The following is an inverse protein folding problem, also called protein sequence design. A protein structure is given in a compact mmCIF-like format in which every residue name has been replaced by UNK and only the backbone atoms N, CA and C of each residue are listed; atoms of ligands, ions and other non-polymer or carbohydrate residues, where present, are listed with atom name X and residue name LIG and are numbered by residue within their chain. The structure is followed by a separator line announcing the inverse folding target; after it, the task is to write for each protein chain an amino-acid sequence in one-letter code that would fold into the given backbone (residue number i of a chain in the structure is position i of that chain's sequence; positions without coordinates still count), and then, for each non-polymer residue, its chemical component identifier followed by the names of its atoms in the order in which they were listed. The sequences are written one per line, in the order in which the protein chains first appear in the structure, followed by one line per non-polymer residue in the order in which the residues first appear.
data_IF_008705310838
#
_entry.id   IF_008705310838
#
_cell.length_a   1.000
_cell.length_b   1.000
_cell.length_c   1.000
_cell.angle_alpha   90.00
_cell.angle_beta   90.00
_cell.angle_gamma   90.00
#
_symmetry.space_group_name_H-M   'P 1'
#
loop_
_entity.id
_entity.type
_entity.pdbx_description
1 polymer ?
#
# COMPACT_ATOMS: atom_id res chain seq x y z
N UNK A 1 8.53 24.86 -33.11
CA UNK A 1 9.69 24.61 -32.44
C UNK A 1 8.57 23.95 -31.02
N UNK A 2 8.97 23.36 -30.23
CA UNK A 2 8.78 22.69 -28.98
C UNK A 2 8.59 24.22 -28.08
N UNK A 3 7.52 24.38 -27.35
CA UNK A 3 7.46 25.35 -26.51
C UNK A 3 8.12 24.93 -25.32
N UNK A 4 8.62 26.03 -23.92
CA UNK A 4 8.94 25.47 -22.59
C UNK A 4 8.43 24.65 -22.30
N UNK A 5 7.12 24.29 -22.51
CA UNK A 5 6.08 23.95 -21.64
C UNK A 5 6.45 22.24 -22.04
N UNK A 6 6.00 22.31 -23.40
CA UNK A 6 6.50 20.88 -24.35
C UNK A 6 7.54 20.08 -23.27
N UNK A 7 9.23 20.99 -24.03
CA UNK A 7 10.21 20.36 -23.10
C UNK A 7 10.19 19.81 -21.42
N UNK A 8 9.24 20.91 -20.60
CA UNK A 8 9.35 20.36 -19.39
C UNK A 8 8.61 18.97 -19.59
N UNK A 9 7.20 18.43 -20.36
CA UNK A 9 6.58 17.44 -20.72
C UNK A 9 7.61 16.24 -20.79
N UNK A 10 8.15 16.72 -21.75
CA UNK A 10 9.05 15.68 -22.65
C UNK A 10 9.72 15.26 -21.26
N UNK A 11 10.95 15.62 -20.45
CA UNK A 11 11.53 15.56 -19.19
C UNK A 11 10.49 14.70 -18.19
N UNK A 12 9.65 15.44 -18.45
CA UNK A 12 8.74 14.17 -17.34
C UNK A 12 8.52 12.91 -17.47
N UNK A 13 7.72 12.73 -18.96
CA UNK A 13 7.63 11.82 -19.24
C UNK A 13 8.75 10.64 -20.16
N UNK A 14 9.96 11.26 -20.16
CA UNK A 14 11.22 10.40 -20.16
C UNK A 14 11.33 9.88 -19.09
N UNK A 15 11.61 10.38 -17.80
CA UNK A 15 11.93 9.99 -16.55
C UNK A 15 10.91 9.15 -16.15
N UNK A 16 9.43 9.07 -16.32
CA UNK A 16 8.41 8.08 -15.73
C UNK A 16 8.70 6.80 -16.73
N UNK A 17 9.35 7.12 -18.19
CA UNK A 17 9.60 5.20 -18.88
C UNK A 17 10.91 4.94 -17.90
N UNK A 18 11.92 6.08 -18.34
CA UNK A 18 13.62 5.45 -17.42
C UNK A 18 12.82 4.71 -15.93
N UNK A 19 11.86 5.49 -15.08
CA UNK A 19 11.26 4.18 -13.96
C UNK A 19 10.87 3.20 -14.37
N UNK A 20 10.02 3.33 -14.97
CA UNK A 20 9.09 1.95 -15.51
C UNK A 20 10.24 0.85 -15.81
N UNK A 21 10.92 1.41 -16.46
CA UNK A 21 12.11 0.16 -16.80
C UNK A 21 12.62 -0.36 -16.58
N UNK A 22 13.44 0.64 -15.25
CA UNK A 22 14.31 -0.18 -14.23
C UNK A 22 13.24 -0.56 -12.86
N UNK A 23 12.25 -0.71 -12.82
CA UNK A 23 10.89 -1.17 -11.99
C UNK A 23 10.83 -2.73 -12.67
N UNK A 24 10.97 -2.87 -14.09
CA UNK A 24 10.34 -4.11 -14.57
C UNK A 24 11.15 -5.09 -14.71
N UNK A 25 12.04 -4.08 -15.07
CA UNK A 25 13.96 -5.18 -15.37
C UNK A 25 14.13 -5.92 -13.69
N UNK A 26 14.20 -5.12 -12.79
CA UNK A 26 14.10 -5.42 -11.54
C UNK A 26 12.91 -6.75 -11.12
N UNK A 27 11.88 -6.41 -11.40
CA UNK A 27 10.64 -7.17 -11.60
C UNK A 27 11.03 -9.13 -12.22
N UNK A 28 11.53 -8.64 -13.03
CA UNK A 28 11.69 -9.50 -14.25
C UNK A 28 12.89 -10.19 -13.67
N UNK A 29 14.03 -9.56 -13.06
CA UNK A 29 15.28 -10.51 -12.27
C UNK A 29 14.61 -11.32 -11.06
N UNK A 30 13.91 -10.42 -10.15
CA UNK A 30 13.54 -11.01 -8.87
C UNK A 30 12.49 -12.32 -9.20
N UNK A 31 11.92 -12.52 -10.20
CA UNK A 31 10.48 -13.47 -10.64
C UNK A 31 10.69 -14.65 -10.89
N UNK A 32 10.37 -15.64 -9.81
CA UNK A 32 11.33 -17.52 -10.07
C UNK A 32 10.29 -17.66 -11.32
N UNK A 33 9.43 -17.28 -11.50
CA UNK A 33 8.38 -18.09 -12.48
C UNK A 33 8.90 -17.43 -14.20
N UNK A 34 9.52 -17.69 -15.07
CA UNK A 34 10.38 -17.75 -16.35
C UNK A 34 9.29 -16.97 -17.54
N UNK A 35 7.47 -17.61 -16.84
CA UNK A 35 6.74 -17.04 -18.31
C UNK A 35 6.67 -15.36 -17.99
N UNK A 36 6.10 -14.79 -16.27
CA UNK A 36 5.82 -14.27 -15.63
C UNK A 36 7.32 -13.09 -15.37
N UNK A 37 8.23 -13.48 -15.72
CA UNK A 37 9.69 -12.91 -15.69
C UNK A 37 9.90 -12.17 -17.59
N UNK A 38 9.47 -13.05 -18.41
CA UNK A 38 9.34 -12.89 -19.92
C UNK A 38 8.62 -11.61 -20.00
N UNK A 39 7.33 -11.82 -19.28
CA UNK A 39 6.00 -10.61 -19.50
C UNK A 39 6.84 -9.24 -19.20
N UNK A 40 7.20 -9.31 -17.77
CA UNK A 40 8.15 -8.23 -17.22
C UNK A 40 9.04 -7.30 -18.57
N UNK A 41 10.02 -8.53 -18.70
CA UNK A 41 10.57 -7.90 -19.79
C UNK A 41 10.26 -7.27 -21.14
N UNK A 42 9.04 -7.88 -21.83
CA UNK A 42 8.41 -7.66 -23.05
C UNK A 42 7.74 -6.13 -22.11
N UNK A 43 7.33 -5.80 -21.45
CA UNK A 43 6.95 -4.18 -20.63
C UNK A 43 8.28 -3.75 -20.85
N UNK A 44 9.02 -4.02 -20.45
CA UNK A 44 10.37 -2.87 -20.41
C UNK A 44 10.84 -3.01 -21.80
N UNK A 45 10.78 -3.40 -22.56
CA UNK A 45 10.98 -3.29 -24.04
C UNK A 45 9.84 -2.33 -24.42
N UNK A 46 8.34 -2.07 -24.20
CA UNK A 46 8.25 -1.16 -24.41
C UNK A 46 8.06 0.55 -24.13
N UNK A 47 8.33 0.34 -22.70
CA UNK A 47 9.08 1.43 -22.13
C UNK A 47 10.15 1.72 -22.70
N UNK A 48 10.89 1.13 -23.62
CA UNK A 48 12.45 1.14 -23.99
C UNK A 48 11.90 1.69 -25.39
N UNK A 49 11.06 1.55 -25.64
CA UNK A 49 10.16 2.24 -27.24
C UNK A 49 9.87 3.83 -27.02
N UNK A 50 9.06 3.90 -25.79
CA UNK A 50 8.51 5.51 -25.36
C UNK A 50 9.46 6.15 -25.13
N UNK A 51 10.61 5.38 -24.22
CA UNK A 51 11.51 6.53 -23.82
C UNK A 51 12.60 6.98 -25.54
N UNK A 52 12.28 6.25 -26.06
CA UNK A 52 13.69 6.29 -27.47
C UNK A 52 12.72 7.41 -28.12
N UNK A 53 11.41 7.64 -28.04
CA UNK A 53 10.57 8.52 -28.55
C UNK A 53 10.28 10.06 -27.92
N UNK A 54 10.60 9.90 -26.53
CA UNK A 54 11.32 11.03 -25.66
C UNK A 54 12.24 12.13 -25.95
N UNK A 55 13.27 10.98 -26.33
CA UNK A 55 14.77 11.21 -26.38
C UNK A 55 14.94 12.57 -27.55
N UNK A 56 13.87 11.19 -28.37
CA UNK A 56 14.05 11.87 -30.23
C UNK A 56 13.01 13.58 -29.97
N UNK A 57 12.32 13.86 -29.32
CA UNK A 57 11.47 14.93 -28.84
C UNK A 57 12.53 15.49 -28.85
N UNK A 58 13.46 15.59 -27.25
CA UNK A 58 13.71 16.45 -26.81
C UNK A 58 15.38 16.87 -27.71
N UNK A 59 15.54 15.99 -28.60
CA UNK A 59 16.84 16.29 -29.87
C UNK A 59 16.41 17.23 -30.54
N UNK A 60 15.38 16.87 -30.83
CA UNK A 60 14.46 17.83 -32.23
C UNK A 60 14.29 19.28 -31.38
N UNK A 61 13.62 19.16 -30.49
CA UNK A 61 13.83 20.13 -29.55
C UNK A 61 15.03 21.32 -29.40
N UNK A 62 16.64 20.75 -29.83
CA UNK A 62 17.54 21.44 -29.33
C UNK A 62 18.29 20.83 -27.54
N UNK A 63 17.25 20.12 -27.35
CA UNK A 63 17.47 19.74 -25.81
C UNK A 63 18.59 18.99 -25.32
N UNK A 64 19.44 19.17 -24.10
CA UNK A 64 20.40 17.98 -23.81
C UNK A 64 19.17 16.56 -23.33
N UNK A 65 19.43 15.29 -23.58
CA UNK A 65 18.80 14.53 -22.79
C UNK A 65 19.42 14.67 -21.33
N UNK A 66 18.69 14.24 -20.33
CA UNK A 66 19.48 14.32 -19.44
C UNK A 66 20.05 12.88 -18.62
N UNK A 67 20.95 13.00 -18.08
CA UNK A 67 21.59 11.65 -17.45
C UNK A 67 20.66 11.36 -16.30
N UNK A 68 19.59 11.06 -16.16
CA UNK A 68 19.22 10.96 -15.03
C UNK A 68 18.99 9.29 -14.64
N UNK A 69 19.34 8.60 -13.92
CA UNK A 69 19.13 7.34 -13.43
C UNK A 69 18.02 7.25 -12.78
N UNK A 70 17.40 6.35 -12.36
CA UNK A 70 16.04 5.68 -11.50
C UNK A 70 15.68 6.46 -10.29
N UNK A 71 14.35 6.98 -10.41
CA UNK A 71 14.17 7.68 -9.33
C UNK A 71 14.78 6.75 -7.90
N UNK A 72 14.29 7.54 -6.88
CA UNK A 72 14.41 7.15 -5.44
C UNK A 72 13.25 6.12 -5.02
N UNK A 73 12.10 6.28 -5.43
CA UNK A 73 11.19 5.52 -5.65
C UNK A 73 11.13 4.77 -6.41
N UNK A 74 11.80 4.26 -7.56
CA UNK A 74 12.04 3.11 -8.34
C UNK A 74 13.17 2.14 -7.44
N UNK A 75 14.53 2.66 -7.33
CA UNK A 75 15.08 2.65 -6.61
C UNK A 75 14.78 1.80 -5.32
N UNK A 76 13.90 2.04 -4.87
CA UNK A 76 13.35 1.45 -3.49
C UNK A 76 12.41 0.31 -3.45
N UNK A 77 11.47 0.68 -4.76
CA UNK A 77 10.87 -0.49 -4.51
C UNK A 77 11.54 -1.60 -5.80
N UNK A 78 12.53 -1.52 -6.32
CA UNK A 78 13.33 -2.62 -6.95
C UNK A 78 14.05 -3.32 -5.83
N UNK A 79 15.17 -2.34 -4.68
CA UNK A 79 15.52 -3.14 -4.40
C UNK A 79 14.83 -4.03 -3.14
N UNK A 80 13.18 -4.00 -2.48
CA UNK A 80 12.15 -4.35 -1.97
C UNK A 80 11.89 -5.64 -2.79
N UNK A 81 11.29 -5.18 -4.26
CA UNK A 81 10.87 -6.33 -5.44
C UNK A 81 11.98 -7.83 -5.20
N UNK A 82 13.38 -7.19 -5.12
CA UNK A 82 14.65 -8.15 -5.21
C UNK A 82 14.59 -9.00 -3.65
N UNK A 83 14.33 -8.35 -2.59
CA UNK A 83 14.42 -8.93 -1.62
C UNK A 83 13.13 -9.64 -0.65
N UNK A 84 11.94 -9.39 -1.28
CA UNK A 84 10.94 -9.85 -0.79
C UNK A 84 9.92 -10.50 -1.98
N UNK A 85 10.64 -10.53 -2.84
CA UNK A 85 9.69 -10.78 -4.68
C UNK A 85 8.79 -9.88 -4.64
N UNK A 86 8.65 -9.89 -6.29
CA UNK A 86 8.15 -9.33 -7.03
C UNK A 86 6.49 -8.72 -6.38
N UNK A 87 6.14 -10.02 -5.55
CA UNK A 87 4.19 -9.86 -5.02
C UNK A 87 4.59 -8.64 -4.07
N UNK A 88 5.88 -8.48 -3.40
CA UNK A 88 5.44 -7.59 -2.27
C UNK A 88 5.12 -6.33 -2.51
N UNK A 89 5.93 -5.54 -3.92
CA UNK A 89 5.57 -4.56 -4.62
C UNK A 89 4.25 -4.34 -4.89
N UNK A 90 4.05 -5.29 -5.90
CA UNK A 90 2.82 -5.42 -7.18
C UNK A 90 1.89 -4.72 -6.72
N UNK A 91 0.88 -4.31 -5.56
CA UNK A 91 0.21 -3.82 -5.55
C UNK A 91 0.19 -2.39 -5.65
N UNK A 92 1.42 -2.14 -5.14
CA UNK A 92 2.05 -0.39 -5.24
C UNK A 92 1.92 -0.24 -6.38
N UNK A 93 2.65 -1.01 -7.00
CA UNK A 93 3.07 -0.85 -8.94
C UNK A 93 1.74 -0.60 -9.47
N UNK A 94 0.57 -1.65 -9.40
CA UNK A 94 -0.77 -1.11 -10.07
C UNK A 94 -1.47 0.01 -9.64
N UNK A 95 -1.30 0.60 -8.73
CA UNK A 95 -1.51 1.65 -8.45
C UNK A 95 -0.97 2.89 -8.92
N UNK A 96 0.45 2.66 -9.39
CA UNK A 96 0.95 3.51 -9.90
C UNK A 96 0.47 3.89 -11.51
N UNK A 97 0.83 2.20 -11.86
CA UNK A 97 0.14 1.89 -13.55
C UNK A 97 -1.12 2.45 -13.45
N UNK A 98 -2.18 2.28 -12.72
CA UNK A 98 -3.48 2.49 -12.79
C UNK A 98 -3.60 4.13 -12.82
N UNK A 99 -2.66 4.80 -12.13
CA UNK A 99 -2.18 6.11 -12.12
C UNK A 99 -2.05 6.90 -13.51
N UNK A 100 -0.95 6.35 -14.34
CA UNK A 100 -0.54 6.51 -15.80
C UNK A 100 -1.29 5.77 -16.65
N UNK A 101 -2.20 5.44 -16.79
CA UNK A 101 -3.06 4.60 -17.36
C UNK A 101 -3.72 5.87 -18.81
N UNK A 102 -3.63 6.87 -18.13
CA UNK A 102 -4.26 8.73 -19.09
C UNK A 102 -3.26 9.01 -19.60
N UNK A 103 -2.16 8.98 -18.95
CA UNK A 103 -0.76 10.13 -18.85
C UNK A 103 -0.57 10.32 -20.15
N UNK A 104 -1.01 9.55 -21.02
CA UNK A 104 -0.59 10.60 -22.59
C UNK A 104 -2.02 10.91 -23.04
N UNK A 105 -2.71 10.55 -22.73
CA UNK A 105 -3.98 11.39 -23.24
C UNK A 105 -3.81 13.36 -23.67
N UNK A 106 -4.08 13.27 -24.63
CA UNK A 106 -4.06 14.11 -25.23
C UNK A 106 -2.88 14.60 -25.75
N UNK A 107 -1.93 14.34 -25.29
CA UNK A 107 -0.32 14.40 -26.04
C UNK A 107 -0.06 13.71 -27.60
N UNK A 108 -0.40 14.52 -28.87
CA UNK A 108 -0.03 14.30 -30.06
C UNK A 108 1.04 13.23 -30.38
N UNK A 109 2.21 13.56 -29.66
CA UNK A 109 3.53 12.75 -29.76
C UNK A 109 3.31 11.02 -29.77
N UNK A 110 2.70 11.27 -28.51
CA UNK A 110 2.22 9.54 -27.88
C UNK A 110 1.14 8.86 -28.24
N UNK A 111 0.18 9.72 -28.71
CA UNK A 111 -1.14 9.03 -29.55
C UNK A 111 -0.64 8.84 -31.04
N UNK A 112 0.30 9.49 -31.68
CA UNK A 112 0.54 9.29 -32.73
C UNK A 112 1.68 7.83 -33.28
N UNK A 113 2.09 7.62 -31.81
CA UNK A 113 3.04 5.74 -31.76
C UNK A 113 2.22 4.91 -30.91
N UNK A 114 0.53 5.33 -30.26
CA UNK A 114 0.06 4.14 -29.92
C UNK A 114 -0.10 4.22 -28.19
N UNK A 115 0.90 4.88 -27.81
CA UNK A 115 1.27 5.02 -25.98
C UNK A 115 -0.06 4.63 -25.23
N UNK A 116 -0.90 5.53 -25.48
CA UNK A 116 -1.75 4.84 -24.41
C UNK A 116 -2.99 4.01 -24.45
N UNK A 117 -2.60 3.10 -25.75
CA UNK A 117 -2.89 1.85 -25.60
C UNK A 117 -2.24 1.22 -24.74
N UNK A 118 -1.22 1.14 -25.00
CA UNK A 118 0.03 0.07 -24.33
C UNK A 118 -0.17 0.75 -22.44
N UNK A 119 -0.10 1.83 -22.19
CA UNK A 119 -0.18 2.42 -21.06
C UNK A 119 -1.92 1.38 -19.94
N UNK A 120 -2.56 1.93 -20.90
CA UNK A 120 -3.75 1.20 -20.73
C UNK A 120 -3.87 -0.39 -21.07
N UNK A 121 -2.69 -0.92 -21.46
CA UNK A 121 -2.70 -2.64 -21.24
C UNK A 121 -1.75 -2.82 -20.35
N UNK A 122 -0.45 -1.85 -19.68
CA UNK A 122 -0.13 -2.41 -18.51
C UNK A 122 -0.66 -1.92 -17.48
N UNK A 123 -1.53 -1.57 -17.22
CA UNK A 123 -2.52 -1.06 -15.89
C UNK A 123 -3.58 -2.56 -15.75
N UNK A 124 -3.66 -3.12 -17.17
CA UNK A 124 -4.66 -4.24 -16.99
C UNK A 124 -3.54 -5.38 -16.90
N UNK A 125 -2.85 -5.91 -17.59
CA UNK A 125 -1.72 -6.59 -17.13
C UNK A 125 -1.44 -6.70 -15.90
N UNK A 126 -1.13 -5.34 -15.39
CA UNK A 126 -0.77 -5.18 -13.54
C UNK A 126 -1.67 -5.65 -12.60
N UNK A 127 -2.85 -4.98 -12.95
CA UNK A 127 -4.47 -5.30 -12.56
C UNK A 127 -4.47 -7.01 -12.66
N UNK A 128 -4.07 -7.78 -13.90
CA UNK A 128 -4.22 -9.38 -13.77
C UNK A 128 -3.14 -9.89 -12.80
N UNK A 129 -2.11 -9.52 -12.98
CA UNK A 129 -1.14 -10.28 -12.31
C UNK A 129 -1.23 -10.62 -10.59
N UNK A 130 -1.39 -8.95 -10.37
CA UNK A 130 -2.28 -8.80 -8.77
C UNK A 130 -3.37 -9.48 -8.40
N UNK A 131 -4.15 -9.84 -9.46
CA UNK A 131 -5.06 -10.88 -9.28
C UNK A 131 -4.64 -12.34 -9.22
N UNK A 132 -4.46 -12.74 -10.40
CA UNK A 132 -3.30 -14.13 -10.52
C UNK A 132 -2.31 -14.74 -9.88
N UNK A 133 -1.58 -13.58 -8.91
CA UNK A 133 -0.90 -13.95 -7.87
C UNK A 133 -1.38 -14.47 -6.85
N UNK A 134 -2.93 -13.70 -6.81
CA UNK A 134 -3.44 -14.14 -5.68
C UNK A 134 -5.08 -15.06 -6.28
N UNK A 135 -4.96 -15.61 -7.44
CA UNK A 135 -6.12 -16.95 -7.55
C UNK A 135 -5.34 -18.37 -8.19
N UNK A 136 -4.01 -17.77 -8.48
CA UNK A 136 -3.63 -19.14 -9.73
C UNK A 136 -2.94 -20.71 -8.29
N UNK A 137 -2.52 -19.97 -7.02
CA UNK A 137 -2.24 -21.06 -6.30
C UNK A 137 -2.57 -21.48 -5.41
N UNK A 138 -4.31 -21.66 -5.96
CA UNK A 138 -5.17 -22.58 -5.25
C UNK A 138 -5.04 -23.87 -5.25
N UNK A 139 -4.41 -24.55 -6.63
CA UNK A 139 -4.71 -25.49 -6.68
C UNK A 139 -3.53 -26.91 -7.52
N UNK A 140 -1.79 -25.97 -7.24
CA UNK A 140 -1.18 -26.67 -7.73
C UNK A 140 0.37 -26.30 -6.25
N UNK A 141 -0.06 -25.51 -5.54
CA UNK A 141 1.28 -25.42 -4.67
C UNK A 141 0.67 -25.85 -2.82
N UNK A 142 -0.63 -25.69 -2.78
CA UNK A 142 -1.01 -26.55 -1.02
C UNK A 142 -0.16 -27.55 -0.26
N UNK A 143 1.26 -28.05 -1.21
CA UNK A 143 2.02 -28.78 -0.42
C UNK A 143 3.25 -28.36 -0.30
N UNK A 144 3.65 -27.38 -0.49
CA UNK A 144 4.95 -26.97 0.33
C UNK A 144 5.10 -25.14 0.61
N UNK A 145 6.11 -25.26 1.46
CA UNK A 145 6.01 -23.78 2.11
C UNK A 145 4.77 -23.14 2.75
N UNK A 146 4.74 -23.86 3.94
CA UNK A 146 4.34 -22.76 5.21
C UNK A 146 5.56 -21.79 5.25
N UNK A 147 5.48 -20.78 4.60
CA UNK A 147 6.33 -19.39 5.13
C UNK A 147 5.28 -17.87 4.26
N UNK A 148 5.00 -17.21 5.53
CA UNK A 148 4.52 -16.05 5.35
C UNK A 148 4.89 -15.03 3.86
N UNK A 149 3.73 -14.88 3.02
CA UNK A 149 3.20 -13.67 2.10
C UNK A 149 2.14 -12.83 2.53
N UNK A 150 2.14 -12.27 3.32
CA UNK A 150 1.36 -10.96 3.50
C UNK A 150 1.50 -10.03 1.86
N UNK A 151 0.20 -10.22 1.98
CA UNK A 151 -0.63 -9.32 1.04
C UNK A 151 0.43 -7.85 0.66
N UNK A 152 1.28 -7.84 -0.21
CA UNK A 152 2.29 -7.19 -0.41
C UNK A 152 1.96 -5.43 0.12
N UNK A 153 1.07 -4.96 -0.96
CA UNK A 153 0.66 -3.58 -0.88
C UNK A 153 -0.08 -2.85 0.35
N UNK A 154 -0.95 -3.68 0.55
CA UNK A 154 -1.66 -3.31 2.23
C UNK A 154 -0.80 -3.39 3.08
N UNK A 155 0.39 -4.41 3.00
CA UNK A 155 1.20 -4.53 4.24
C UNK A 155 1.63 -3.47 4.43
N UNK A 156 2.46 -2.94 3.01
CA UNK A 156 3.42 -1.65 3.14
C UNK A 156 3.00 -0.69 3.75
N UNK A 157 1.81 -0.32 2.95
CA UNK A 157 0.58 0.99 3.62
C UNK A 157 0.22 0.81 5.23
N UNK A 158 0.03 -0.44 5.42
CA UNK A 158 0.00 -0.64 7.18
C UNK A 158 0.99 -0.59 7.77
N UNK A 159 2.05 -1.04 7.38
CA UNK A 159 3.25 -0.83 7.65
C UNK A 159 3.75 0.66 8.42
N UNK A 160 3.57 1.91 7.01
CA UNK A 160 3.79 3.01 7.36
C UNK A 160 2.95 3.73 8.18
N UNK A 161 1.80 3.20 8.19
CA UNK A 161 0.66 3.98 9.12
C UNK A 161 0.80 3.22 10.59
N UNK A 162 1.17 1.86 11.01
CA UNK A 162 1.16 1.62 12.11
C UNK A 162 2.48 2.37 12.71
N UNK A 163 3.41 2.19 12.12
CA UNK A 163 4.91 2.86 12.98
C UNK A 163 4.58 4.34 12.53
N UNK A 164 3.68 4.85 11.97
CA UNK A 164 3.51 6.10 12.51
C UNK A 164 2.38 6.46 13.36
N UNK A 165 1.45 5.79 13.78
CA UNK A 165 0.41 6.03 14.63
C UNK A 165 1.34 5.84 15.98
N UNK A 166 2.18 4.78 16.20
CA UNK A 166 3.12 4.39 17.57
C UNK A 166 3.94 5.83 17.57
N UNK A 167 4.70 6.09 16.47
CA UNK A 167 5.74 7.30 16.74
C UNK A 167 5.18 8.74 17.40
N UNK A 168 3.33 9.21 16.52
CA UNK A 168 3.03 10.56 16.97
C UNK A 168 2.13 9.91 18.11
N UNK A 169 1.87 9.00 18.38
CA UNK A 169 1.02 9.06 19.56
C UNK A 169 1.73 8.74 20.83
N UNK A 170 3.37 7.94 21.10
CA UNK A 170 3.70 7.61 22.18
C UNK A 170 4.99 9.40 22.43
N UNK A 171 5.34 10.08 21.02
CA UNK A 171 5.92 11.43 21.25
C UNK A 171 5.13 12.12 21.82
N UNK A 172 4.03 12.25 21.54
CA UNK A 172 2.73 13.12 21.93
C UNK A 172 2.64 13.06 23.22
N UNK A 173 2.54 11.54 24.03
CA UNK A 173 2.37 11.61 25.69
C UNK A 173 4.17 11.99 25.81
N UNK A 174 4.96 11.50 25.85
CA UNK A 174 6.33 12.13 25.76
C UNK A 174 6.81 13.57 26.33
N UNK A 175 5.83 14.20 25.33
CA UNK A 175 6.02 15.85 25.39
C UNK A 175 4.91 16.16 26.31
N UNK A 176 4.40 15.63 26.64
CA UNK A 176 2.96 16.41 27.68
C UNK A 176 3.63 15.69 28.88
N UNK A 177 4.19 14.51 29.48
CA UNK A 177 4.59 14.52 30.68
C UNK A 177 6.36 15.09 30.87
N UNK A 178 7.17 15.49 29.93
CA UNK A 178 8.05 16.57 29.58
C UNK A 178 7.43 18.18 30.26
N UNK A 179 6.41 18.62 29.37
CA UNK A 179 5.92 19.28 29.92
C UNK A 179 5.49 19.94 31.76
N UNK A 180 4.95 18.95 32.25
CA UNK A 180 4.70 18.46 33.05
C UNK A 180 5.98 18.61 34.20
N UNK A 181 7.16 18.56 33.61
CA UNK A 181 8.26 18.71 34.60
C UNK A 181 8.77 17.70 35.16
N UNK A 182 8.28 16.33 34.98
CA UNK A 182 8.57 15.53 35.76
C UNK A 182 9.85 14.55 35.59
N UNK A 183 10.31 13.84 36.62
CA UNK A 183 11.75 13.17 36.95
C UNK A 183 11.82 11.83 35.14
N UNK A 184 13.04 12.44 34.86
CA UNK A 184 13.10 11.44 33.65
C UNK A 184 13.27 10.30 33.34
N UNK A 185 13.53 9.37 34.58
CA UNK A 185 13.26 8.43 34.85
C UNK A 185 11.84 7.59 34.93
N UNK A 186 10.73 8.77 35.48
CA UNK A 186 9.43 8.72 35.69
C UNK A 186 9.19 8.84 34.13
N UNK A 187 9.20 9.65 33.29
CA UNK A 187 9.02 9.81 31.83
C UNK A 187 9.33 8.15 31.16
N UNK A 188 10.36 7.91 31.31
CA UNK A 188 10.76 6.62 30.36
C UNK A 188 10.03 5.40 30.76
N UNK A 189 9.58 5.43 32.03
CA UNK A 189 8.58 4.71 32.89
C UNK A 189 7.04 4.81 32.05
N UNK A 190 6.75 5.82 32.32
CA UNK A 190 5.14 6.27 31.23
C UNK A 190 5.50 6.13 29.33
N UNK A 191 6.91 6.43 29.53
CA UNK A 191 6.80 6.25 27.90
C UNK A 191 6.63 4.83 27.40
N UNK A 192 7.51 3.37 28.46
CA UNK A 192 7.29 2.05 28.01
C UNK A 192 5.91 1.86 27.85
N UNK A 193 5.23 1.78 29.54
CA UNK A 193 4.06 1.76 29.64
C UNK A 193 2.81 2.51 28.73
N UNK A 194 3.28 3.24 27.89
CA UNK A 194 2.13 4.28 26.59
C UNK A 194 2.44 3.27 25.45
N UNK A 195 3.89 3.12 24.95
CA UNK A 195 4.51 2.09 24.18
C UNK A 195 3.68 0.86 23.86
N UNK A 196 4.10 0.18 25.13
CA UNK A 196 3.37 -1.30 25.52
C UNK A 196 1.60 -1.35 24.93
N UNK A 197 0.89 -0.40 25.85
CA UNK A 197 -0.20 -0.15 26.11
C UNK A 197 -1.00 0.12 24.19
N UNK A 198 -0.31 0.92 23.81
CA UNK A 198 -0.77 1.43 22.47
C UNK A 198 -0.42 0.18 21.76
N UNK A 199 0.35 -0.22 21.27
CA UNK A 199 1.46 -1.92 21.13
C UNK A 199 -0.23 -2.55 20.71
N UNK A 200 -0.32 -2.85 22.03
CA UNK A 200 -1.46 -4.02 22.85
C UNK A 200 -2.62 -3.65 22.10
N UNK A 201 -3.04 -1.94 22.49
CA UNK A 201 -4.43 -1.70 21.95
C UNK A 201 -4.80 -1.93 20.25
N UNK A 202 -3.45 -1.53 19.51
CA UNK A 202 -3.34 -1.39 18.23
C UNK A 202 -3.85 -3.00 17.59
N UNK A 203 -2.66 -4.05 18.27
CA UNK A 203 -2.96 -5.43 17.74
C UNK A 203 -4.14 -5.90 18.43
N UNK A 204 -4.77 -5.81 19.02
CA UNK A 204 -6.22 -6.53 19.68
C UNK A 204 -7.34 -5.59 18.55
N UNK A 205 -7.10 -4.30 18.31
CA UNK A 205 -7.41 -3.66 17.86
C UNK A 205 -8.00 -4.23 16.18
N UNK A 206 -6.70 -4.57 15.55
CA UNK A 206 -6.29 -5.35 14.21
C UNK A 206 -7.14 -6.82 14.20
N UNK A 207 -6.84 -7.39 15.20
CA UNK A 207 -7.18 -8.86 15.39
C UNK A 207 -8.45 -8.68 15.38
N UNK A 208 -9.39 -8.11 16.04
CA UNK A 208 -11.01 -8.03 16.11
C UNK A 208 -11.30 -7.24 15.00
N UNK A 209 -11.04 -6.49 14.31
CA UNK A 209 -11.15 -5.77 12.77
C UNK A 209 -10.95 -7.31 11.46
N UNK A 210 -9.96 -8.26 12.07
CA UNK A 210 -9.94 -9.09 10.88
C UNK A 210 -11.13 -10.37 11.59
N UNK A 211 -11.02 -10.89 12.36
CA UNK A 211 -12.05 -11.55 13.13
C UNK A 211 -13.61 -11.34 12.73
N UNK A 212 -13.71 -10.22 12.85
CA UNK A 212 -15.06 -10.11 12.77
C UNK A 212 -15.72 -9.65 11.10
N UNK A 213 -14.82 -9.63 10.41
CA UNK A 213 -14.81 -9.35 8.94
C UNK A 213 -14.98 -10.96 8.44
N UNK A 214 -14.43 -11.90 9.18
CA UNK A 214 -14.19 -13.40 8.76
C UNK A 214 -15.66 -13.67 9.72
N UNK A 215 -15.70 -13.84 10.83
CA UNK A 215 -17.26 -14.12 11.46
C UNK A 215 -18.60 -13.68 10.48
N UNK A 216 -18.73 -12.55 10.44
CA UNK A 216 -19.56 -12.03 9.08
C UNK A 216 -19.89 -12.55 7.93
N UNK A 217 -18.27 -12.86 7.32
CA UNK A 217 -17.95 -13.48 5.78
C UNK A 217 -18.54 -15.05 6.24
N UNK A 218 -18.40 -15.62 7.15
CA UNK A 218 -18.54 -17.45 7.48
C UNK A 218 -20.36 -17.05 7.48
N UNK A 219 -20.47 -16.53 8.43
CA UNK A 219 -22.29 -15.99 8.84
C UNK A 219 -22.95 -16.26 7.36
N UNK A 220 -22.85 -15.15 6.42
CA UNK A 220 -23.39 -14.90 5.40
C UNK A 220 -23.06 -16.17 4.10
N UNK A 221 -21.77 -16.49 4.12
CA UNK A 221 -21.50 -17.63 3.36
C UNK A 221 -22.82 -19.18 3.91
N UNK A 222 -23.09 -18.74 5.13
CA UNK A 222 -23.71 -19.80 5.65
C UNK A 222 -24.89 -19.73 5.28
N UNK A 223 -25.68 -18.68 5.44
CA UNK A 223 -26.49 -18.09 4.34
C UNK A 223 -26.84 -18.80 2.93
N UNK A 224 -25.84 -17.94 2.67
CA UNK A 224 -26.17 -18.65 0.96
C UNK A 224 -25.93 -19.94 0.91
N UNK A 225 -25.34 -20.83 1.31
CA UNK A 225 -25.25 -22.28 1.11
C UNK A 225 -26.77 -22.79 2.10
N UNK A 226 -27.63 -22.01 2.76
CA UNK A 226 -29.22 -22.75 2.94
C UNK A 226 -30.06 -22.36 1.73
N UNK A 227 -29.72 -21.15 1.20
CA UNK A 227 -30.60 -20.62 0.26
C UNK A 227 -30.32 -21.36 -1.10
N UNK A 228 -29.06 -21.71 -1.29
CA UNK A 228 -28.79 -22.91 -2.56
C UNK A 228 -29.06 -24.07 -2.23
N UNK A 229 -29.49 -24.61 -1.14
CA UNK A 229 -29.97 -25.94 -1.09
C UNK A 229 -31.96 -25.83 -0.57
N UNK A 230 -32.73 -24.76 -0.70
CA UNK A 230 -33.67 -24.66 -0.44
C UNK A 230 -34.56 -23.70 -1.73
N UNK A 231 -33.95 -22.95 -1.93
CA UNK A 231 -34.21 -22.42 -3.01
C UNK A 231 -33.61 -22.11 -4.29
N UNK A 232 -32.74 -23.05 -4.53
CA UNK A 232 -32.11 -22.72 -5.87
C UNK A 232 -32.63 -22.14 -7.72
N UNK A 233 -33.85 -22.23 -8.18
CA UNK A 233 -34.34 -21.62 -8.69
C UNK A 233 -34.48 -19.53 -8.28
N UNK A 234 -34.33 -19.24 -6.96
CA UNK A 234 -34.49 -18.04 -6.71
C UNK A 234 -32.74 -17.83 -7.22
N UNK A 235 -31.67 -17.80 -6.17
CA UNK A 235 -30.23 -17.88 -6.56
C UNK A 235 -30.12 -17.64 -8.16
N UNK A 236 -30.47 -18.60 -8.75
CA UNK A 236 -30.09 -18.97 -10.30
C UNK A 236 -30.86 -16.93 -11.10
N UNK A 237 -31.90 -16.54 -10.59
CA UNK A 237 -33.17 -15.54 -10.68
C UNK A 237 -32.10 -14.55 -10.47
N UNK A 238 -31.46 -14.21 -9.20
CA UNK A 238 -30.61 -13.55 -8.17
C UNK A 238 -28.95 -13.12 -9.53
N UNK A 239 -28.40 -14.57 -9.58
CA UNK A 239 -27.50 -14.20 -10.82
C UNK A 239 -27.33 -13.66 -11.63
N UNK A 240 -28.73 -14.44 -12.35
CA UNK A 240 -28.89 -13.76 -13.76
C UNK A 240 -28.74 -12.26 -13.95
N UNK A 241 -29.94 -12.08 -13.01
CA UNK A 241 -30.06 -10.64 -13.39
C UNK A 241 -28.48 -9.68 -12.51
N UNK A 242 -27.79 -9.80 -11.55
CA UNK A 242 -26.39 -9.48 -11.50
C UNK A 242 -25.92 -9.47 -12.70
N UNK A 243 -25.33 -10.43 -13.16
CA UNK A 243 -25.22 -10.76 -14.68
C UNK A 243 -25.76 -9.63 -15.83
N UNK A 244 -27.44 -9.74 -15.91
CA UNK A 244 -27.93 -8.77 -16.70
C UNK A 244 -27.19 -7.20 -16.50
N UNK A 245 -27.10 -6.75 -15.46
CA UNK A 245 -26.87 -5.49 -14.75
C UNK A 245 -25.24 -5.22 -15.22
N UNK A 246 -24.58 -6.19 -15.58
CA UNK A 246 -22.94 -6.35 -15.82
C UNK A 246 -23.12 -6.19 -17.56
N UNK A 247 -24.28 -6.03 -17.91
CA UNK A 247 -24.61 -5.98 -19.68
C UNK A 247 -24.81 -7.22 -20.35
N UNK A 248 -24.75 -8.53 -19.91
CA UNK A 248 -24.63 -9.64 -20.23
C UNK A 248 -26.13 -9.90 -21.11
N UNK A 249 -26.81 -10.75 -21.97
CA UNK A 249 -28.06 -10.61 -22.63
C UNK A 249 -28.73 -11.55 -21.59
N UNK A 250 -29.97 -11.58 -21.38
CA UNK A 250 -30.63 -12.13 -20.58
C UNK A 250 -30.44 -13.87 -20.90
N UNK A 251 -30.71 -14.24 -22.26
CA UNK A 251 -30.43 -15.69 -22.39
C UNK A 251 -29.17 -16.27 -22.26
N UNK A 252 -27.83 -15.86 -21.88
CA UNK A 252 -26.15 -15.59 -21.65
C UNK A 252 -26.42 -15.53 -20.55
N UNK A 253 -26.95 -14.80 -19.61
CA UNK A 253 -26.73 -14.74 -18.35
C UNK A 253 -27.09 -15.85 -17.76
N UNK A 254 -28.33 -15.87 -17.81
CA UNK A 254 -29.24 -17.40 -17.24
C UNK A 254 -28.60 -18.81 -17.31
N UNK A 255 -28.33 -19.35 -18.81
CA UNK A 255 -27.29 -20.17 -19.25
C UNK A 255 -26.06 -20.31 -18.67
N UNK A 256 -25.38 -19.03 -18.09
CA UNK A 256 -23.84 -18.61 -17.03
C UNK A 256 -24.63 -19.12 -15.65
N UNK A 257 -25.29 -18.57 -14.98
CA UNK A 257 -25.99 -18.66 -13.94
C UNK A 257 -26.21 -20.13 -13.78
N UNK A 258 -26.80 -21.39 -14.53
CA UNK A 258 -27.06 -22.17 -14.59
C UNK A 258 -25.75 -23.08 -14.46
N UNK A 259 -24.65 -22.68 -15.47
CA UNK A 259 -23.34 -23.56 -15.13
C UNK A 259 -22.75 -23.12 -13.84
N UNK A 260 -22.88 -22.09 -13.70
CA UNK A 260 -22.37 -21.61 -12.32
C UNK A 260 -22.29 -22.30 -11.03
N UNK A 261 -23.94 -22.65 -11.32
CA UNK A 261 -24.90 -23.07 -9.61
C UNK A 261 -24.89 -24.69 -9.63
N UNK A 262 -24.62 -25.44 -10.84
CA UNK A 262 -23.79 -27.01 -11.09
C UNK A 262 -23.17 -27.39 -10.19
N UNK A 263 -21.95 -26.72 -9.44
CA UNK A 263 -21.05 -26.99 -8.98
C UNK A 263 -20.98 -26.51 -7.70
N UNK A 264 -21.62 -26.96 -6.26
CA UNK A 264 -21.62 -26.06 -5.26
C UNK A 264 -20.55 -25.33 -4.60
N UNK A 265 -19.49 -25.89 -4.86
CA UNK A 265 -18.55 -24.93 -4.46
C UNK A 265 -18.05 -23.90 -5.55
N UNK A 266 -18.43 -23.95 -6.56
CA UNK A 266 -18.28 -22.80 -8.00
C UNK A 266 -19.69 -21.64 -7.36
N UNK A 267 -20.71 -22.25 -7.10
CA UNK A 267 -22.08 -21.76 -6.79
C UNK A 267 -21.65 -20.89 -5.82
N UNK A 268 -21.21 -21.00 -4.39
CA UNK A 268 -20.82 -20.45 -3.57
C UNK A 268 -19.54 -19.26 -3.33
N UNK A 269 -18.31 -19.51 -4.02
CA UNK A 269 -17.36 -18.82 -4.35
C UNK A 269 -17.94 -17.62 -5.79
N UNK A 270 -18.61 -17.97 -6.65
CA UNK A 270 -19.86 -17.33 -6.96
C UNK A 270 -20.55 -15.78 -6.77
N UNK A 271 -21.39 -16.44 -5.78
CA UNK A 271 -22.68 -16.12 -5.56
C UNK A 271 -22.14 -14.66 -3.79
N UNK A 272 -20.57 -15.31 -3.46
CA UNK A 272 -19.74 -14.16 -2.16
C UNK A 272 -18.89 -13.14 -3.12
N UNK A 273 -18.66 -13.60 -4.07
CA UNK A 273 -18.21 -12.69 -5.03
C UNK A 273 -19.19 -11.77 -5.57
N UNK A 274 -20.33 -12.24 -6.33
CA UNK A 274 -21.08 -11.47 -7.39
C UNK A 274 -22.05 -11.09 -6.51
N UNK A 275 -22.39 -11.58 -5.62
CA UNK A 275 -23.45 -10.87 -4.80
C UNK A 275 -23.27 -10.52 -3.44
N UNK A 276 -22.26 -10.64 -2.41
CA UNK A 276 -21.61 -10.01 -1.53
C UNK A 276 -20.98 -9.03 -1.44
N UNK A 277 -20.14 -9.05 -2.55
CA UNK A 277 -18.84 -8.71 -2.77
C UNK A 277 -17.72 -8.75 -1.84
N UNK A 278 -18.18 -10.01 -1.22
CA UNK A 278 -16.87 -10.17 -0.77
C UNK A 278 -15.97 -11.39 -1.44
N UNK A 279 -14.76 -11.20 -1.75
CA UNK A 279 -13.58 -11.59 -2.00
C UNK A 279 -13.29 -12.75 -0.79
N UNK A 280 -13.52 -14.19 -0.57
CA UNK A 280 -12.77 -14.93 0.30
C UNK A 280 -11.44 -15.21 0.13
N UNK A 281 -10.80 -14.68 -0.32
CA UNK A 281 -9.17 -14.09 -0.67
C UNK A 281 -8.47 -12.91 0.02
N UNK A 282 -9.60 -11.98 0.22
CA UNK A 282 -9.43 -10.76 0.82
C UNK A 282 -9.61 -10.51 2.26
N UNK A 283 -10.32 -11.04 3.03
CA UNK A 283 -10.51 -11.50 4.13
C UNK A 283 -8.89 -11.41 5.62
N UNK A 284 -7.86 -11.59 4.02
CA UNK A 284 -6.67 -11.21 5.19
C UNK A 284 -6.31 -13.10 5.31
N UNK A 285 -5.13 -12.45 6.21
CA UNK A 285 -4.19 -13.76 6.23
C UNK A 285 -4.72 -14.05 8.17
N UNK A 286 -4.03 -14.79 8.83
CA UNK A 286 -4.31 -15.35 10.20
C UNK A 286 -4.76 -14.08 10.82
N UNK A 287 -5.79 -13.22 11.64
CA UNK A 287 -6.15 -12.32 12.28
C UNK A 287 -5.10 -11.86 13.66
N UNK A 288 -4.42 -13.46 13.77
CA UNK A 288 -2.79 -13.32 14.58
C UNK A 288 -1.49 -12.60 14.06
N UNK A 289 -1.34 -13.24 12.94
CA UNK A 289 -0.59 -12.04 12.06
C UNK A 289 -0.62 -10.75 11.83
N UNK A 290 -2.35 -10.36 11.18
CA UNK A 290 -2.57 -8.98 11.35
C UNK A 290 -2.06 -8.10 12.95
N UNK A 291 -2.32 -8.73 14.00
CA UNK A 291 -2.19 -8.29 14.92
C UNK A 291 -0.92 -8.12 15.40
N UNK A 292 0.25 -9.22 15.77
CA UNK A 292 1.36 -9.36 15.62
C UNK A 292 2.12 -8.40 14.92
N UNK A 293 1.80 -8.26 13.48
CA UNK A 293 2.33 -7.09 12.57
C UNK A 293 2.02 -6.00 13.13
N UNK A 294 1.10 -5.43 13.28
CA UNK A 294 0.28 -4.42 13.83
C UNK A 294 1.05 -4.00 15.22
N UNK A 295 0.71 -4.80 15.95
CA UNK A 295 1.96 -4.64 17.50
C UNK A 295 3.50 -4.29 16.74
N UNK A 296 4.29 -5.13 16.74
CA UNK A 296 5.46 -4.64 16.08
C UNK A 296 5.91 -2.63 15.37
N UNK A 297 4.82 -2.77 14.05
CA UNK A 297 5.22 -1.72 13.07
C UNK A 297 4.47 -0.64 14.04
N UNK A 298 3.55 -0.43 15.34
CA UNK A 298 3.59 0.23 16.44
C UNK A 298 4.49 0.55 17.01
N UNK A 299 5.14 -0.30 18.05
CA UNK A 299 6.30 -0.67 18.86
C UNK A 299 7.58 -0.04 17.65
N UNK A 300 8.01 -0.10 16.83
CA UNK A 300 9.05 0.49 15.65
C UNK A 300 8.82 1.95 15.73
N UNK A 301 7.80 2.58 15.36
CA UNK A 301 7.43 3.71 16.28
C UNK A 301 7.33 4.47 16.86
N UNK A 302 6.84 3.90 17.98
CA UNK A 302 6.98 4.19 19.26
C UNK A 302 8.06 4.23 20.24
N UNK A 303 9.22 3.68 19.86
CA UNK A 303 10.32 3.50 20.41
C UNK A 303 11.06 4.39 20.26
N UNK A 304 10.98 5.40 19.07
CA UNK A 304 11.96 6.77 18.87
C UNK A 304 12.30 7.46 19.45
N UNK A 305 10.61 7.75 20.30
CA UNK A 305 10.73 9.06 21.28
C UNK A 305 10.78 8.71 22.42
N UNK A 306 10.77 7.47 22.99
CA UNK A 306 11.52 6.40 23.88
C UNK A 306 13.24 6.16 24.60
N UNK A 307 13.39 6.00 23.18
CA UNK A 307 14.87 5.81 23.53
C UNK A 307 15.54 6.39 24.22
N UNK A 308 15.63 7.49 23.17
CA UNK A 308 16.53 8.91 23.89
C UNK A 308 16.86 8.82 25.73
N UNK A 309 15.55 8.75 26.45
CA UNK A 309 15.29 8.54 27.65
C UNK A 309 16.09 7.76 28.56
N UNK A 310 16.35 6.44 27.66
CA UNK A 310 17.08 5.65 28.15
C UNK A 310 18.77 5.73 28.77
N UNK A 311 19.46 7.02 28.06
CA UNK A 311 20.68 7.42 27.93
C UNK A 311 20.83 8.89 27.88
N UNK A 312 19.82 9.66 28.10
CA UNK A 312 20.26 11.05 28.81
C UNK A 312 18.78 11.60 29.68
N UNK A 313 19.10 12.50 30.55
CA UNK A 313 18.30 12.84 31.33
C UNK A 313 18.18 14.49 30.88
N UNK A 314 16.93 15.19 31.50
CA UNK A 314 16.08 16.52 31.73
C UNK A 314 16.40 17.25 30.33
N UNK A 315 16.73 18.35 30.05
CA UNK A 315 16.00 19.00 28.84
C UNK A 315 17.19 18.30 27.58
N UNK A 316 17.98 17.79 27.55
CA UNK A 316 18.82 17.03 26.64
C UNK A 316 18.28 15.73 26.10
N UNK A 317 17.35 14.80 26.56
CA UNK A 317 16.80 13.69 26.59
C UNK A 317 15.27 14.45 25.80
N UNK A 318 14.58 15.28 26.27
CA UNK A 318 13.76 16.10 25.63
C UNK A 318 14.05 16.45 23.91
N UNK A 319 14.92 17.54 23.58
CA UNK A 319 15.70 17.46 22.81
C UNK A 319 15.61 16.52 21.70
N UNK A 320 16.36 15.58 22.00
CA UNK A 320 16.89 14.62 21.43
C UNK A 320 15.81 13.40 21.08
N UNK A 321 14.91 13.15 22.12
CA UNK A 321 13.40 12.57 21.82
C UNK A 321 13.07 13.28 20.72
N UNK A 322 13.11 14.90 20.73
CA UNK A 322 12.13 15.69 19.27
C UNK A 322 12.56 15.50 18.30
N UNK A 323 13.71 15.90 18.27
CA UNK A 323 14.59 15.57 17.05
C UNK A 323 14.43 14.45 16.16
N UNK A 324 14.89 13.26 17.23
CA UNK A 324 14.37 11.53 17.02
C UNK A 324 13.02 11.53 16.45
N UNK A 325 12.57 12.06 16.79
CA UNK A 325 10.81 11.53 16.28
C UNK A 325 10.41 12.77 14.86
N UNK A 326 11.34 13.66 14.61
CA UNK A 326 10.95 14.71 13.59
C UNK A 326 11.55 14.41 12.60
N UNK A 327 12.90 13.41 12.56
CA UNK A 327 13.53 12.46 11.78
C UNK A 327 13.02 11.39 11.13
N UNK A 328 12.40 10.78 12.30
CA UNK A 328 11.57 9.43 12.55
C UNK A 328 10.13 9.78 11.22
N UNK A 329 9.79 10.84 11.71
CA UNK A 329 8.40 11.10 10.90
C UNK A 329 8.32 12.02 9.46
N UNK A 330 10.07 12.72 9.45
CA UNK A 330 10.02 13.06 8.01
C UNK A 330 10.42 11.49 7.68
N UNK A 331 10.81 10.44 7.79
CA UNK A 331 11.58 9.22 6.79
C UNK A 331 9.91 8.53 6.90
N UNK A 332 9.17 8.72 7.44
CA UNK A 332 7.72 7.76 7.56
C UNK A 332 6.83 8.44 6.42
N UNK A 333 7.00 10.11 6.61
CA UNK A 333 6.39 10.52 5.29
C UNK A 333 6.78 10.68 4.07
N UNK A 334 8.46 10.22 3.95
CA UNK A 334 8.80 9.88 2.73
C UNK A 334 8.42 8.75 2.31
N UNK A 335 8.45 7.84 3.01
CA UNK A 335 8.01 6.61 2.86
C UNK A 335 6.84 6.38 2.53
N UNK A 336 5.83 7.24 2.97
CA UNK A 336 4.32 7.28 2.01
C UNK A 336 4.57 7.59 1.01
N UNK A 337 5.31 8.32 -0.01
CA UNK A 337 5.63 9.05 -1.09
C UNK A 337 6.39 7.31 -2.19
N UNK A 338 6.15 6.68 -1.47
CA UNK A 338 6.42 5.37 -2.36
C UNK A 338 5.20 4.45 -3.05
N UNK A 339 3.95 5.04 -2.15
CA UNK A 339 2.64 4.70 -2.81
C UNK A 339 2.00 5.79 -3.26
N UNK A 340 1.88 7.35 -3.03
CA UNK A 340 1.66 8.17 -3.37
C UNK A 340 2.23 8.98 -4.71
N UNK A 341 3.48 8.84 -4.76
CA UNK A 341 4.19 9.90 -5.96
C UNK A 341 4.13 10.93 -5.96
N UNK A 342 3.76 11.99 -4.84
CA UNK A 342 3.96 12.87 -4.38
C UNK A 342 5.62 13.44 -3.96
N UNK A 343 5.93 14.62 -3.80
CA UNK A 343 7.35 14.49 -3.81
C UNK A 343 7.86 14.68 -2.39
N UNK A 344 8.85 13.54 -1.90
CA UNK A 344 10.11 13.56 -0.74
C UNK A 344 9.56 14.68 0.36
N UNK A 345 10.18 15.64 0.21
CA UNK A 345 10.26 17.11 0.81
C UNK A 345 8.34 17.00 1.33
N UNK A 346 7.75 17.56 0.85
CA UNK A 346 6.29 17.98 0.96
C UNK A 346 5.77 17.08 1.75
N UNK A 347 5.84 15.35 1.44
CA UNK A 347 5.33 14.62 2.48
C UNK A 347 5.33 14.24 3.76
N UNK A 348 7.21 14.28 4.07
CA UNK A 348 8.33 14.25 4.82
C UNK A 348 7.64 15.22 5.87
N UNK A 349 7.84 17.03 5.33
CA UNK A 349 7.80 18.25 6.23
C UNK A 349 6.40 18.31 6.73
N UNK A 350 5.50 17.95 6.17
CA UNK A 350 4.17 17.87 6.42
C UNK A 350 3.83 16.61 7.56
N UNK A 351 4.46 15.74 7.14
CA UNK A 351 3.98 14.82 8.53
C UNK A 351 4.92 15.37 9.91
N UNK A 352 6.23 16.07 9.68
CA UNK A 352 6.88 16.40 10.81
C UNK A 352 6.61 17.78 11.36
N UNK A 353 5.37 18.91 10.45
CA UNK A 353 4.42 20.14 11.20
C UNK A 353 3.26 18.74 12.01
N UNK A 354 2.69 18.19 11.18
CA UNK A 354 0.96 17.85 12.46
C UNK A 354 2.22 17.05 13.83
N UNK A 355 3.36 16.08 13.39
CA UNK A 355 3.83 15.34 14.71
C UNK A 355 3.64 16.92 15.74
N UNK A 356 5.17 17.94 15.52
CA UNK A 356 5.24 18.80 15.87
C UNK A 356 4.43 19.70 17.02
N UNK A 357 3.17 19.53 15.90
CA UNK A 357 2.22 20.34 16.13
C UNK A 357 1.05 19.65 17.71
N UNK A 358 0.98 18.39 17.27
CA UNK A 358 0.48 17.34 18.41
C UNK A 358 1.41 17.44 19.41
N UNK A 359 2.74 17.35 19.88
CA UNK A 359 3.42 17.49 20.71
C UNK A 359 3.26 18.64 21.08
N UNK A 360 3.38 20.17 20.49
CA UNK A 360 3.01 20.91 21.54
C UNK A 360 2.00 21.57 21.68
N UNK A 361 0.76 20.97 21.75
CA UNK A 361 -0.23 20.90 22.09
C UNK A 361 0.20 20.13 23.69
N UNK A 362 0.70 18.76 23.72
CA UNK A 362 0.42 18.11 24.47
C UNK A 362 1.29 18.87 25.52
N UNK A 363 2.47 18.89 25.05
CA UNK A 363 3.58 19.73 26.17
C UNK A 363 2.94 20.89 26.91
N UNK A 364 1.90 21.68 26.08
CA UNK A 364 1.10 22.70 26.29
C UNK A 364 0.41 22.34 27.88
N UNK A 365 -0.37 21.33 27.40
CA UNK A 365 -1.54 20.48 28.37
C UNK A 365 -0.57 20.48 29.44
N UNK A 366 0.78 19.84 29.69
CA UNK A 366 1.70 19.15 30.35
C UNK A 366 1.75 20.06 30.57
N UNK A 367 2.08 21.11 30.83
CA UNK A 367 2.76 22.27 31.76
C UNK A 367 1.80 23.10 32.46
N UNK A 368 0.28 22.86 31.92
CA UNK A 368 -1.13 23.69 32.53
C UNK A 368 -1.14 22.68 34.06
N UNK A 369 -0.92 21.40 33.65
CA UNK A 369 -1.22 20.22 34.36
C UNK A 369 -0.03 20.33 35.53
N UNK A 370 1.08 20.46 35.41
CA UNK A 370 2.74 20.85 36.55
C UNK A 370 2.34 21.77 37.15
N UNK A 371 2.04 23.46 36.58
CA UNK A 371 1.40 24.34 37.14
C UNK A 371 0.63 24.42 38.47
N UNK A 372 -0.55 23.36 38.30
CA UNK A 372 -1.61 23.13 38.74
C UNK A 372 -1.42 22.52 40.18
N UNK A 373 -0.90 20.87 39.79
CA UNK A 373 -1.03 20.13 40.49
C UNK A 373 0.45 20.03 41.60
N UNK A 374 1.59 20.36 41.04
CA UNK A 374 2.41 20.37 41.99
C UNK A 374 2.96 21.73 42.75
N UNK A 375 1.70 22.80 42.72
CA UNK A 375 1.93 24.59 43.01
C UNK A 375 1.51 24.36 44.65
#
# INVERSE_FOLDING_TARGET
MASKSDVARYRENLQAERDAIALYERLAEAEPNADLAAVYRQLADTERQHAATWEAQLREAGEPIPDSGPSWRTRVLGWLAGRFGPGFVLPTIVGIEKQASSGYDGQPEAEARGMPADERSHARIFGHLARTTRGLEGRAVARFEGRHRATGGNALRAGVLGANDGLVSVFSLMMGVAGAEVSSRLILSIGFAGLLAGALSMALGEWLSVQSSRELYEHQLGIEKQELAEIPEEEKAELTLIYQAKGVSREEARTLAERLLSDETTALDTLAREELGIDPQELGGSAWEAAITSFFLFAIGAIIPVLPYVFLTGTAGVITSAVGSALGLFAIGAAITLMTGRGVLVSGLRQVLFGLAAAAITFGVGRLIGVNVGG
#
